data_IF_858008978581
#
_entry.id   IF_858008978581
#
_cell.length_a   1.000
_cell.length_b   1.000
_cell.length_c   1.000
_cell.angle_alpha   90.00
_cell.angle_beta   90.00
_cell.angle_gamma   90.00
#
_symmetry.space_group_name_H-M   'P 1'
#
loop_
_entity.id
_entity.type
_entity.pdbx_description
1 polymer ?
#
# COMPACT_ATOMS: atom_id res chain seq x y z
N UNK A 1 -2.25 17.26 5.02
CA UNK A 1 -2.97 16.37 4.59
C UNK A 1 -2.06 15.15 4.52
N UNK A 2 -1.76 15.32 3.38
CA UNK A 2 -0.62 13.52 3.24
C UNK A 2 0.07 13.27 4.41
N UNK A 3 0.68 13.96 5.16
CA UNK A 3 1.27 13.61 6.61
C UNK A 3 0.80 12.96 7.55
N UNK A 4 -0.90 13.31 7.41
CA UNK A 4 -1.96 12.28 8.11
C UNK A 4 -2.46 11.98 8.14
N UNK A 5 -2.43 11.46 6.78
CA UNK A 5 -3.10 10.29 6.26
C UNK A 5 -2.18 8.86 6.40
N UNK A 6 -0.61 9.16 5.97
CA UNK A 6 0.37 8.44 6.73
C UNK A 6 0.37 8.15 7.77
N UNK A 7 0.07 9.40 8.64
CA UNK A 7 0.53 8.75 10.63
C UNK A 7 -0.88 8.23 10.76
N UNK A 8 -2.27 8.04 9.94
CA UNK A 8 -3.16 7.33 10.58
C UNK A 8 -2.73 5.86 9.81
N UNK A 9 -2.13 5.59 8.40
CA UNK A 9 -1.71 4.70 8.24
C UNK A 9 -1.28 3.52 9.18
N UNK A 10 0.01 4.73 9.55
CA UNK A 10 0.84 3.77 10.49
C UNK A 10 0.37 3.66 11.73
N UNK A 11 -0.01 4.42 12.55
CA UNK A 11 -0.68 4.18 13.77
C UNK A 11 -1.50 2.89 13.77
N UNK A 12 -2.47 3.15 12.50
CA UNK A 12 -3.48 1.96 12.45
C UNK A 12 -2.84 0.43 12.31
N UNK A 13 -1.94 0.57 11.25
CA UNK A 13 -1.32 -1.13 10.96
C UNK A 13 -0.69 -1.53 12.26
N UNK A 14 0.12 -0.41 12.82
CA UNK A 14 1.26 -0.71 14.24
C UNK A 14 0.20 -1.28 15.40
N UNK A 15 -0.97 -1.37 15.44
CA UNK A 15 -1.71 -1.72 16.85
C UNK A 15 -2.85 -2.50 16.28
N UNK A 16 -2.79 -3.12 15.36
CA UNK A 16 -4.20 -3.69 14.66
C UNK A 16 -3.90 -4.75 13.80
N UNK A 17 -2.57 -5.42 13.74
CA UNK A 17 -2.08 -6.25 12.98
C UNK A 17 -2.02 -7.79 13.35
N UNK A 18 -2.61 -8.48 12.96
CA UNK A 18 -2.84 -9.69 13.55
C UNK A 18 -2.00 -11.10 13.10
N UNK A 19 -1.21 -11.49 12.79
CA UNK A 19 0.13 -12.54 12.84
C UNK A 19 -0.43 -13.69 13.22
N UNK A 20 -0.54 -14.84 12.86
CA UNK A 20 -1.27 -16.09 13.46
C UNK A 20 -0.82 -17.01 12.63
N UNK A 21 0.18 -18.35 13.00
CA UNK A 21 0.40 -19.44 12.29
C UNK A 21 -0.78 -20.40 12.95
N UNK A 22 -0.84 -21.26 11.65
CA UNK A 22 -1.78 -21.94 12.25
C UNK A 22 -1.83 -23.47 11.11
N UNK A 23 -2.21 -24.79 11.32
CA UNK A 23 -2.06 -25.94 11.03
C UNK A 23 -3.60 -26.52 11.12
N UNK A 24 -4.09 -26.61 9.72
CA UNK A 24 -5.47 -26.63 9.55
C UNK A 24 -5.49 -28.21 8.73
N UNK A 25 -6.37 -28.84 9.10
CA UNK A 25 -6.86 -30.65 8.53
C UNK A 25 -7.86 -30.41 7.06
N UNK A 26 -7.64 -31.16 6.15
CA UNK A 26 -8.97 -31.18 5.14
C UNK A 26 -10.28 -31.23 5.25
N UNK A 27 -10.76 -29.92 5.57
CA UNK A 27 -12.16 -29.72 5.84
C UNK A 27 -12.14 -28.61 7.18
N UNK A 28 -11.11 -28.61 7.86
CA UNK A 28 -11.49 -27.82 9.17
C UNK A 28 -11.52 -26.38 8.93
N UNK A 29 -11.95 -26.20 10.09
CA UNK A 29 -12.54 -24.43 9.92
C UNK A 29 -11.39 -23.45 11.22
N UNK A 30 -10.75 -22.74 11.12
CA UNK A 30 -10.04 -21.79 12.61
C UNK A 30 -10.47 -20.01 12.45
N UNK A 31 -11.14 -19.59 13.28
CA UNK A 31 -10.86 -17.86 12.93
C UNK A 31 -9.24 -17.53 12.94
N UNK A 32 -9.54 -16.15 12.61
CA UNK A 32 -8.49 -15.48 12.78
C UNK A 32 -8.46 -14.38 12.62
N UNK A 33 -8.64 -13.47 13.66
CA UNK A 33 -9.62 -11.91 13.76
C UNK A 33 -10.95 -11.69 13.39
N UNK A 34 -11.88 -11.22 11.97
CA UNK A 34 -13.04 -11.52 11.55
C UNK A 34 -13.25 -12.59 10.32
N UNK A 35 -12.06 -13.55 10.32
CA UNK A 35 -12.26 -14.16 9.18
C UNK A 35 -12.20 -15.73 9.64
N UNK A 36 -12.56 -16.74 8.72
CA UNK A 36 -12.81 -18.06 9.09
C UNK A 36 -12.42 -18.74 7.67
N UNK A 37 -11.15 -19.43 8.15
CA UNK A 37 -10.42 -20.16 6.96
C UNK A 37 -10.64 -21.18 6.89
N UNK A 38 -11.17 -22.30 5.94
CA UNK A 38 -11.59 -22.95 6.16
C UNK A 38 -10.35 -24.09 4.91
N UNK A 39 -9.91 -24.86 5.11
CA UNK A 39 -8.74 -25.68 4.42
C UNK A 39 -9.10 -26.59 3.68
N UNK A 40 -9.48 -26.74 2.36
CA UNK A 40 -10.38 -27.72 1.36
C UNK A 40 -9.39 -28.37 0.64
N UNK A 41 -8.11 -28.41 0.54
CA UNK A 41 -7.25 -29.51 -0.20
C UNK A 41 -5.58 -29.12 -0.80
N UNK A 42 -5.00 -29.43 -0.48
CA UNK A 42 -3.53 -29.26 -1.46
C UNK A 42 -4.03 -29.80 -2.44
N UNK A 43 -3.30 -29.03 -3.73
CA UNK A 43 -3.00 -29.27 -5.31
C UNK A 43 -1.77 -29.29 -5.20
N UNK A 44 -0.97 -30.25 -6.56
CA UNK A 44 0.11 -30.30 -6.56
C UNK A 44 0.22 -30.24 -8.21
N UNK A 45 1.05 -29.96 -8.94
CA UNK A 45 0.89 -29.29 -10.50
C UNK A 45 2.10 -29.97 -10.93
N UNK A 46 2.78 -30.38 -11.76
CA UNK A 46 3.92 -30.73 -12.49
C UNK A 46 3.64 -30.10 -13.66
N UNK A 47 4.60 -29.09 -13.91
CA UNK A 47 4.91 -28.28 -15.18
C UNK A 47 6.22 -28.35 -16.03
N UNK A 48 6.53 -28.36 -17.04
CA UNK A 48 8.13 -28.60 -17.60
C UNK A 48 9.24 -28.16 -16.58
N UNK A 49 9.07 -26.39 -16.58
CA UNK A 49 10.04 -25.64 -15.88
C UNK A 49 10.33 -26.33 -14.11
N UNK A 50 9.13 -26.13 -13.52
CA UNK A 50 9.02 -26.27 -12.12
C UNK A 50 7.42 -27.29 -11.85
N UNK A 51 7.68 -27.45 -10.10
CA UNK A 51 6.57 -27.98 -9.68
C UNK A 51 5.82 -26.59 -8.83
N UNK A 52 4.64 -26.94 -8.49
CA UNK A 52 4.00 -26.18 -7.63
C UNK A 52 3.04 -26.74 -7.18
N UNK A 53 3.25 -26.54 -5.70
CA UNK A 53 2.45 -27.36 -4.61
C UNK A 53 1.18 -25.84 -4.02
N UNK A 54 0.17 -26.05 -4.37
CA UNK A 54 -0.79 -25.05 -3.63
C UNK A 54 -1.56 -25.59 -2.78
N UNK A 55 -2.26 -24.66 -1.49
CA UNK A 55 -3.39 -24.92 -0.59
C UNK A 55 -4.73 -24.30 -0.93
N UNK A 56 -6.03 -25.05 -1.39
CA UNK A 56 -6.98 -24.18 -1.57
C UNK A 56 -7.90 -23.38 0.27
N UNK A 57 -8.17 -22.75 0.27
CA UNK A 57 -8.45 -21.70 1.36
C UNK A 57 -10.07 -21.28 0.81
N UNK A 58 -11.36 -21.30 1.47
CA UNK A 58 -12.41 -21.14 1.06
C UNK A 58 -12.74 -19.60 2.88
N UNK A 59 -12.72 -18.87 2.37
CA UNK A 59 -12.74 -17.50 3.33
C UNK A 59 -13.81 -17.07 3.22
N UNK A 60 -14.39 -16.73 4.97
CA UNK A 60 -15.41 -16.18 5.06
C UNK A 60 -14.96 -15.42 5.91
N UNK A 61 -15.83 -13.98 5.64
CA UNK A 61 -15.64 -12.69 7.10
C UNK A 61 -17.44 -12.10 7.07
N UNK A 62 -17.03 -12.47 8.84
CA UNK A 62 -17.97 -12.26 9.34
C UNK A 62 -19.18 -12.99 9.15
N UNK A 63 -18.94 -14.20 9.36
CA UNK A 63 -19.40 -15.26 8.81
C UNK A 63 -20.64 -15.49 7.43
N UNK A 64 -19.80 -14.50 6.65
CA UNK A 64 -20.68 -14.74 5.38
C UNK A 64 -19.65 -15.22 4.46
N UNK A 65 -19.73 -16.00 3.06
CA UNK A 65 -18.60 -16.17 1.96
C UNK A 65 -17.83 -14.88 1.44
N UNK A 66 -16.89 -14.88 1.67
CA UNK A 66 -16.30 -13.54 0.88
C UNK A 66 -15.01 -13.90 -0.10
N UNK A 67 -14.14 -14.60 -0.03
CA UNK A 67 -13.57 -15.43 -1.35
C UNK A 67 -12.63 -16.33 -1.27
N UNK A 68 -11.85 -16.94 -2.24
CA UNK A 68 -11.28 -18.11 -2.13
C UNK A 68 -9.96 -17.78 -2.05
N UNK A 69 -8.88 -18.32 -1.48
CA UNK A 69 -7.76 -17.59 -1.40
C UNK A 69 -6.67 -19.56 -1.72
N UNK A 70 -5.44 -19.51 -3.02
CA UNK A 70 -4.86 -20.53 -3.25
C UNK A 70 -2.84 -19.75 -2.68
N UNK A 71 -2.79 -20.14 -1.94
CA UNK A 71 -1.22 -19.90 -1.63
C UNK A 71 -0.62 -21.25 -1.99
N UNK A 72 0.83 -21.19 -1.96
CA UNK A 72 1.25 -22.05 -2.52
C UNK A 72 2.93 -21.90 -2.45
N UNK A 73 3.91 -22.92 -2.91
CA UNK A 73 5.35 -22.70 -3.25
C UNK A 73 5.17 -23.23 -4.86
N UNK A 74 6.32 -22.77 -5.62
CA UNK A 74 6.87 -22.77 -6.94
C UNK A 74 8.61 -23.59 -6.65
N UNK A 75 8.41 -24.78 -7.03
CA UNK A 75 9.91 -25.10 -6.83
C UNK A 75 10.35 -25.04 -8.51
N UNK A 76 11.54 -24.32 -8.93
CA UNK A 76 12.21 -24.30 -9.99
C UNK A 76 13.14 -25.38 -10.19
N UNK A 77 12.86 -25.81 -11.58
CA UNK A 77 14.12 -26.45 -11.83
C UNK A 77 15.92 -26.44 -11.43
N UNK A 78 16.25 -27.11 -10.65
CA UNK A 78 17.90 -27.09 -10.32
C UNK A 78 17.92 -25.99 -9.45
N UNK A 79 16.59 -25.38 -9.21
CA UNK A 79 16.75 -24.46 -7.39
C UNK A 79 15.56 -25.20 -6.42
N UNK A 80 15.70 -25.97 -6.55
CA UNK A 80 14.63 -27.19 -5.21
C UNK A 80 14.48 -27.45 -3.75
N UNK A 81 15.93 -26.61 -3.20
CA UNK A 81 16.21 -26.40 -2.22
C UNK A 81 15.49 -24.72 -1.93
N UNK A 82 15.44 -23.82 -2.73
CA UNK A 82 14.91 -22.31 -2.64
C UNK A 82 13.64 -22.13 -3.29
N UNK A 83 12.19 -22.92 -2.87
CA UNK A 83 10.97 -22.66 -3.09
C UNK A 83 10.67 -20.70 -3.10
N UNK A 84 10.02 -20.69 -4.53
CA UNK A 84 9.25 -19.38 -4.63
C UNK A 84 7.88 -19.48 -3.99
N UNK A 85 7.93 -18.47 -2.67
CA UNK A 85 6.23 -18.45 -2.46
C UNK A 85 5.76 -18.00 -3.26
N UNK A 86 4.26 -18.14 -3.55
CA UNK A 86 2.96 -17.72 -3.68
C UNK A 86 2.29 -17.63 -2.81
N UNK A 87 1.83 -16.12 -2.70
CA UNK A 87 0.71 -15.69 -1.35
C UNK A 87 -0.34 -15.61 -1.56
N UNK A 88 -1.57 -16.04 -0.75
CA UNK A 88 -2.64 -15.79 -1.59
C UNK A 88 -2.84 -14.42 -0.61
N UNK A 89 -3.13 -13.59 -1.43
CA UNK A 89 -3.47 -11.99 -1.00
C UNK A 89 -5.12 -11.75 -1.31
N UNK A 90 -5.64 -10.98 -0.63
CA UNK A 90 -6.75 -9.85 -0.93
C UNK A 90 -6.86 -8.38 0.03
N UNK A 91 -6.43 -7.65 -0.89
CA UNK A 91 -6.32 -5.88 -0.56
C UNK A 91 -7.75 -5.45 -0.53
N UNK A 92 -7.58 -4.44 0.54
CA UNK A 92 -8.87 -3.81 1.22
C UNK A 92 -7.99 -2.38 1.34
N UNK A 93 -9.64 -1.61 1.56
CA UNK A 93 -9.24 -0.10 1.64
C UNK A 93 -9.13 0.12 3.66
N UNK A 94 -9.62 -1.30 4.51
CA UNK A 94 -9.55 -1.10 5.42
C UNK A 94 -8.66 -1.72 6.42
N UNK A 95 -8.52 -3.28 5.50
CA UNK A 95 -7.07 -4.08 5.46
C UNK A 95 -7.12 -5.09 4.99
N UNK A 96 -5.63 -5.45 4.73
CA UNK A 96 -5.24 -6.78 4.00
C UNK A 96 -5.36 -7.94 4.24
N UNK A 97 -5.41 -8.95 4.04
CA UNK A 97 -5.42 -10.21 4.03
C UNK A 97 -4.45 -11.46 3.44
N UNK A 98 -3.49 -11.66 4.17
CA UNK A 98 -2.34 -12.54 3.26
C UNK A 98 -2.05 -13.60 3.83
N UNK A 99 -2.23 -14.63 3.20
CA UNK A 99 -2.12 -16.21 3.88
C UNK A 99 -0.68 -16.57 2.72
N UNK A 100 0.32 -17.42 3.88
CA UNK A 100 1.55 -17.80 3.45
C UNK A 100 1.25 -19.24 3.62
N UNK A 101 1.20 -20.45 2.65
CA UNK A 101 1.65 -21.74 2.88
C UNK A 101 3.26 -21.94 3.50
N UNK A 102 3.25 -22.57 4.33
CA UNK A 102 4.47 -22.37 5.35
C UNK A 102 5.09 -24.25 4.78
N UNK A 103 3.81 -25.01 5.33
CA UNK A 103 4.38 -26.57 5.43
C UNK A 103 3.30 -27.59 4.91
N UNK A 104 3.03 -28.54 4.66
CA UNK A 104 1.81 -29.34 4.38
C UNK A 104 2.39 -30.73 4.95
N UNK A 105 1.48 -31.69 5.00
CA UNK A 105 1.49 -33.18 4.96
C UNK A 105 0.64 -33.48 4.42
N UNK A 106 0.24 -35.01 4.53
CA UNK A 106 -0.56 -35.67 3.46
C UNK A 106 -2.31 -34.99 3.23
N UNK A 107 -2.86 -34.60 4.71
CA UNK A 107 -3.94 -34.40 5.08
C UNK A 107 -4.10 -32.86 6.01
N UNK A 108 -2.68 -32.41 6.13
CA UNK A 108 -2.74 -31.18 6.45
C UNK A 108 -1.88 -29.83 6.22
N UNK A 109 -2.06 -28.81 6.31
CA UNK A 109 -1.29 -27.95 5.94
C UNK A 109 -1.06 -27.06 7.10
N UNK A 110 -0.11 -26.34 7.05
CA UNK A 110 0.22 -24.99 8.06
C UNK A 110 0.56 -23.40 7.10
N UNK A 111 -0.63 -22.63 8.04
CA UNK A 111 -0.25 -21.20 7.10
C UNK A 111 0.01 -19.97 8.32
N UNK A 112 0.70 -19.19 7.99
CA UNK A 112 0.72 -17.64 8.23
C UNK A 112 -0.05 -17.15 7.83
N UNK A 113 -0.81 -16.37 8.77
CA UNK A 113 -1.94 -15.13 8.45
C UNK A 113 -1.69 -14.00 8.89
N UNK A 114 -1.93 -12.54 8.45
CA UNK A 114 -1.37 -11.49 8.53
C UNK A 114 -2.80 -10.79 7.86
N UNK A 115 -3.16 -9.88 9.08
CA UNK A 115 -4.20 -9.36 8.98
C UNK A 115 -4.01 -8.11 8.64
N UNK A 116 -3.81 -7.33 8.02
CA UNK A 116 -2.63 -5.63 8.13
C UNK A 116 -3.44 -4.67 7.90
N UNK A 117 -4.37 -3.65 8.82
CA UNK A 117 -4.82 -2.65 8.57
C UNK A 117 -4.76 -1.29 7.75
N UNK A 118 -5.10 -0.75 7.25
CA UNK A 118 -4.79 0.76 7.07
C UNK A 118 -3.28 0.83 6.25
N UNK A 119 -2.73 -0.73 5.74
CA UNK A 119 -1.80 -0.36 4.93
C UNK A 119 -1.79 0.55 3.34
N UNK A 120 -3.53 0.40 2.89
CA UNK A 120 -3.81 1.55 2.13
C UNK A 120 -3.36 2.71 1.88
N UNK A 121 -3.83 3.03 3.18
CA UNK A 121 -3.99 4.52 3.74
C UNK A 121 -2.40 5.51 3.55
N UNK A 122 -1.52 4.26 3.69
CA UNK A 122 -0.02 4.95 3.54
C UNK A 122 0.50 5.04 2.50
N UNK A 123 -0.36 4.52 1.81
CA UNK A 123 0.08 4.39 -0.38
C UNK A 123 -0.77 5.67 -0.58
N UNK A 124 -1.81 5.97 -0.19
CA UNK A 124 -3.02 7.14 -0.27
C UNK A 124 -2.17 8.23 -0.14
N UNK A 125 -2.07 8.68 1.29
CA UNK A 125 -0.62 9.50 1.91
C UNK A 125 0.27 9.84 1.42
N UNK A 126 1.26 8.90 0.88
CA UNK A 126 2.29 9.08 -0.57
C UNK A 126 1.99 9.36 -0.93
N UNK A 127 0.98 8.91 -2.17
CA UNK A 127 0.35 9.96 -3.54
C UNK A 127 -0.03 11.28 -3.21
N UNK A 128 -0.89 11.42 -2.23
CA UNK A 128 -1.36 12.86 -1.58
C UNK A 128 -0.14 13.70 -1.61
N UNK A 129 1.34 13.03 -0.79
CA UNK A 129 2.54 13.79 -0.83
C UNK A 129 2.79 14.48 -1.98
N UNK A 130 3.14 13.69 -2.71
CA UNK A 130 4.11 13.62 -4.26
C UNK A 130 3.12 14.41 -5.06
N UNK A 131 1.99 14.89 -5.24
CA UNK A 131 0.90 15.53 -6.01
C UNK A 131 1.08 16.54 -5.45
N UNK A 132 0.95 16.85 -3.77
CA UNK A 132 1.20 18.14 -2.88
C UNK A 132 2.70 18.84 -3.77
N UNK A 133 3.65 18.26 -3.46
CA UNK A 133 4.61 18.67 -3.74
C UNK A 133 4.88 19.05 -5.34
N UNK A 134 4.20 18.48 -6.07
CA UNK A 134 4.43 18.57 -7.55
C UNK A 134 3.91 19.72 -7.99
N UNK A 135 2.69 19.97 -7.28
CA UNK A 135 1.84 21.17 -7.21
C UNK A 135 2.44 22.27 -6.94
N UNK A 136 2.88 22.03 -5.77
CA UNK A 136 3.96 23.87 -4.64
C UNK A 136 5.07 23.48 -5.72
N UNK A 137 5.51 22.90 -6.54
CA UNK A 137 7.02 22.95 -7.26
C UNK A 137 6.98 23.71 -8.19
N UNK A 138 5.51 23.14 -9.15
CA UNK A 138 5.22 23.97 -10.19
C UNK A 138 4.87 25.77 -10.40
N UNK A 139 5.18 25.36 -11.26
CA UNK A 139 5.64 26.98 -11.39
C UNK A 139 4.57 28.00 -11.25
N UNK A 140 4.61 29.47 -10.51
CA UNK A 140 3.87 30.15 -10.19
C UNK A 140 4.19 31.08 -11.53
N UNK A 141 2.95 31.84 -12.15
CA UNK A 141 3.25 32.91 -13.24
C UNK A 141 3.49 33.78 -11.95
N UNK A 142 4.62 34.77 -11.87
CA UNK A 142 5.27 35.80 -11.40
C UNK A 142 4.18 36.56 -11.18
N UNK A 143 3.44 37.38 -9.81
CA UNK A 143 2.45 37.86 -9.50
C UNK A 143 3.34 39.19 -10.23
N UNK A 144 2.80 39.95 -11.30
CA UNK A 144 3.42 41.47 -12.09
C UNK A 144 3.49 42.08 -10.91
N UNK A 145 4.73 42.37 -10.60
CA UNK A 145 4.77 43.87 -9.29
C UNK A 145 4.00 44.73 -9.98
N UNK A 146 3.19 45.23 -10.15
CA UNK A 146 2.61 46.29 -11.17
C UNK A 146 3.82 47.85 -10.19
N UNK A 147 5.24 47.61 -10.94
CA UNK A 147 6.18 48.94 -10.74
C UNK A 147 5.55 50.08 -10.82
N UNK A 148 4.94 50.32 -9.27
CA UNK A 148 4.72 51.91 -9.08
C UNK A 148 4.89 53.21 -9.40
N UNK A 149 4.39 53.75 -10.75
CA UNK A 149 4.99 54.61 -11.61
C UNK A 149 5.78 55.86 -10.53
N UNK A 150 7.09 55.86 -10.41
CA UNK A 150 7.43 56.49 -8.96
C UNK A 150 6.73 58.19 -9.39
N UNK A 151 6.64 59.05 -9.03
CA UNK A 151 5.92 60.25 -9.32
C UNK A 151 7.31 60.85 -10.08
N UNK A 152 7.21 61.52 -11.19
CA UNK A 152 8.12 62.59 -12.07
C UNK A 152 8.02 64.09 -11.37
N UNK A 153 9.15 63.70 -10.67
CA UNK A 153 10.05 64.36 -10.03
C UNK A 153 10.10 65.92 -10.85
N UNK A 154 9.40 67.17 -10.58
CA UNK A 154 9.50 68.60 -11.22
C UNK A 154 10.64 69.14 -12.03
N UNK A 155 10.82 69.63 -12.93
CA UNK A 155 11.67 69.65 -13.36
C UNK A 155 11.90 71.29 -12.71
N UNK A 156 13.01 71.60 -11.97
CA UNK A 156 13.45 72.75 -11.60
C UNK A 156 13.80 74.10 -13.13
N UNK A 157 13.07 74.87 -13.02
CA UNK A 157 12.92 75.62 -14.09
C UNK A 157 14.41 76.69 -13.70
N UNK A 158 15.45 77.20 -14.25
CA UNK A 158 16.56 77.86 -13.78
C UNK A 158 15.89 79.45 -13.61
N UNK A 159 15.89 79.72 -12.76
CA UNK A 159 15.29 81.41 -12.95
C UNK A 159 16.33 82.44 -13.50
N UNK A 160 15.97 83.39 -14.21
CA UNK A 160 16.77 84.39 -14.92
C UNK A 160 16.56 85.26 -13.71
N UNK A 161 18.24 85.64 -13.59
CA UNK A 161 18.96 86.85 -12.62
C UNK A 161 19.11 87.62 -13.69
N UNK A 162 18.08 88.59 -13.48
CA UNK A 162 18.06 90.03 -14.38
C UNK A 162 18.97 90.51 -13.51
N UNK A 163 20.24 91.07 -13.94
CA UNK A 163 21.39 92.22 -13.19
C UNK A 163 21.09 93.10 -13.72
N UNK A 164 20.43 94.43 -13.40
CA UNK A 164 20.43 95.07 -14.11
C UNK A 164 21.63 96.22 -13.79
N UNK A 165 22.75 96.85 -14.53
CA UNK A 165 23.11 98.02 -14.57
C UNK A 165 23.77 98.64 -15.63
#
# INVERSE_FOLDING_TARGET
VGVILIAFGVIGSSFFNLEQGLTLTVGESKDVGRYTLTYTGLNFEVQPDREVVSADLFIMRNGKPWTELTPGKRFLEGFADQPVSNIGIRYGLVEDLYIVLTGWEEQSATFFVFVNPLVSWIWIGGFVLVLGGLIAWWPERAPKVAMAQAPRGVALRPQEVTSGL
#
